data_IF_903767170238
#
_entry.id   IF_903767170238
#
_cell.length_a   1.000
_cell.length_b   1.000
_cell.length_c   1.000
_cell.angle_alpha   90.00
_cell.angle_beta   90.00
_cell.angle_gamma   90.00
#
_symmetry.space_group_name_H-M   'P 1'
#
loop_
_entity.id
_entity.type
_entity.pdbx_description
1 polymer ?
#
# COMPACT_ATOMS: atom_id res chain seq x y z
N UNK A 1 -15.18 -20.23 13.64
CA UNK A 1 -16.27 -20.37 12.70
C UNK A 1 -16.37 -19.87 11.44
N UNK A 2 -16.88 -19.30 11.14
CA UNK A 2 -17.33 -18.44 9.93
C UNK A 2 -15.79 -18.41 8.99
N UNK A 3 -14.39 -17.88 9.80
CA UNK A 3 -13.66 -17.37 9.00
C UNK A 3 -12.89 -19.26 8.49
N UNK A 4 -12.92 -19.96 9.63
CA UNK A 4 -12.58 -21.31 9.52
C UNK A 4 -13.41 -21.74 8.34
N UNK A 5 -14.75 -21.52 8.44
CA UNK A 5 -15.29 -22.25 7.41
C UNK A 5 -15.06 -21.26 6.02
N UNK A 6 -14.68 -20.03 5.96
CA UNK A 6 -14.23 -19.50 4.38
C UNK A 6 -12.59 -19.74 3.75
N UNK A 7 -12.01 -20.49 5.22
CA UNK A 7 -10.63 -20.92 4.91
C UNK A 7 -10.82 -22.52 4.58
N UNK A 8 -11.81 -23.08 5.13
CA UNK A 8 -12.08 -24.33 4.25
C UNK A 8 -12.80 -24.76 3.33
N UNK A 9 -13.65 -23.54 3.03
CA UNK A 9 -14.95 -23.62 2.00
C UNK A 9 -13.49 -22.83 0.53
N UNK A 10 -12.56 -21.74 0.98
CA UNK A 10 -11.85 -21.41 -0.22
C UNK A 10 -10.60 -23.10 0.18
N UNK A 11 -9.96 -23.57 0.74
CA UNK A 11 -9.49 -24.95 0.71
C UNK A 11 -9.98 -26.71 0.16
N UNK A 12 -11.77 -25.99 0.50
CA UNK A 12 -12.16 -27.05 -0.69
C UNK A 12 -12.64 -26.65 -2.06
N UNK A 13 -13.24 -25.71 -2.02
CA UNK A 13 -13.40 -24.56 -3.69
C UNK A 13 -12.61 -24.59 -4.12
N UNK A 14 -10.86 -24.23 -3.79
CA UNK A 14 -9.71 -24.08 -4.27
C UNK A 14 -8.89 -25.28 -4.50
N UNK A 15 -9.13 -26.64 -5.00
CA UNK A 15 -7.91 -27.59 -5.43
C UNK A 15 -7.11 -27.04 -6.43
N UNK A 16 -7.37 -26.04 -7.11
CA UNK A 16 -6.54 -25.50 -8.64
C UNK A 16 -5.95 -24.50 -8.46
N UNK A 17 -6.01 -23.46 -7.09
CA UNK A 17 -5.20 -22.63 -6.71
C UNK A 17 -4.08 -22.66 -5.95
N UNK A 18 -3.06 -22.01 -5.87
CA UNK A 18 -2.21 -22.36 -4.77
C UNK A 18 -2.19 -20.74 -3.43
N UNK A 19 -2.37 -21.03 -2.82
CA UNK A 19 -2.90 -19.78 -1.78
C UNK A 19 -1.75 -19.70 -0.52
N UNK A 20 -1.06 -18.90 -0.07
CA UNK A 20 -0.36 -18.81 1.25
C UNK A 20 -0.81 -17.76 2.27
N UNK A 21 -1.05 -18.67 3.42
CA UNK A 21 -1.51 -18.12 4.07
C UNK A 21 0.14 -17.50 5.86
N UNK A 22 -0.86 -16.46 6.52
CA UNK A 22 0.37 -16.26 7.38
C UNK A 22 -0.17 -15.37 8.69
N UNK A 23 0.19 -15.33 9.67
CA UNK A 23 -0.38 -14.56 10.84
C UNK A 23 1.05 -13.50 10.78
N UNK A 24 0.15 -12.06 11.57
CA UNK A 24 0.80 -11.24 11.89
C UNK A 24 0.68 -10.32 12.86
N UNK A 25 0.94 -10.34 13.83
CA UNK A 25 0.77 -9.10 15.21
C UNK A 25 1.29 -8.28 15.57
N UNK A 26 0.39 -7.45 15.92
CA UNK A 26 0.30 -5.55 16.01
C UNK A 26 1.55 -5.72 17.16
N UNK A 27 2.64 -4.89 17.03
CA UNK A 27 3.34 -4.89 17.51
C UNK A 27 3.20 -3.26 18.55
N UNK A 28 2.32 -1.78 17.89
CA UNK A 28 1.94 -1.05 18.47
C UNK A 28 0.64 -0.62 17.75
N UNK A 29 0.02 0.34 18.31
CA UNK A 29 -1.15 0.82 17.67
C UNK A 29 -1.31 0.67 16.13
N UNK A 30 -2.56 0.11 15.82
CA UNK A 30 -2.49 -0.04 14.93
C UNK A 30 -4.22 0.73 14.47
N UNK A 31 -3.89 2.22 13.00
CA UNK A 31 -4.61 3.04 12.47
C UNK A 31 -4.99 2.44 10.69
N UNK A 32 -6.16 2.07 10.71
CA UNK A 32 -6.62 1.32 9.72
C UNK A 32 -7.55 2.34 9.11
N UNK A 33 -7.47 3.03 7.68
CA UNK A 33 -8.66 3.77 7.02
C UNK A 33 -8.81 5.19 7.33
N UNK A 34 -7.78 5.63 7.62
CA UNK A 34 -7.46 7.27 7.55
C UNK A 34 -7.68 7.69 6.40
N UNK A 35 -8.63 8.66 5.98
CA UNK A 35 -9.41 8.90 4.52
C UNK A 35 -10.69 8.46 4.21
N UNK A 36 -11.16 7.61 4.88
CA UNK A 36 -12.81 7.61 5.22
C UNK A 36 -13.79 8.41 5.78
N UNK A 37 -14.64 8.68 5.17
CA UNK A 37 -15.46 9.96 5.16
C UNK A 37 -16.39 9.55 6.59
N UNK A 38 -16.87 8.74 6.98
CA UNK A 38 -16.91 8.00 8.08
C UNK A 38 -16.73 9.01 9.66
N UNK A 39 -18.30 9.39 10.05
CA UNK A 39 -17.57 10.26 11.47
C UNK A 39 -17.35 9.52 12.37
N UNK A 40 -17.73 8.55 12.64
CA UNK A 40 -17.14 7.24 13.51
C UNK A 40 -16.07 6.46 13.55
N UNK A 41 -15.12 6.45 11.92
CA UNK A 41 -15.13 5.87 11.45
C UNK A 41 -13.18 6.20 11.13
N UNK A 42 -13.01 7.72 11.81
CA UNK A 42 -11.45 8.10 11.85
C UNK A 42 -10.48 7.31 12.15
N UNK A 43 -9.68 7.01 11.20
CA UNK A 43 -8.63 5.82 11.95
C UNK A 43 -9.19 4.65 11.81
N UNK A 44 -9.91 3.92 12.12
CA UNK A 44 -10.32 1.91 11.79
C UNK A 44 -11.69 2.07 10.92
N UNK A 45 -11.24 1.11 10.37
CA UNK A 45 -12.24 0.17 9.05
C UNK A 45 -12.93 -0.80 9.89
N UNK A 46 -13.81 -1.04 10.44
CA UNK A 46 -14.92 -2.17 10.80
C UNK A 46 -15.73 -2.80 10.08
N UNK A 47 -15.80 -3.80 10.19
CA UNK A 47 -16.85 -4.68 9.48
C UNK A 47 -17.96 -4.49 10.34
N UNK A 48 -18.55 -3.92 9.36
CA UNK A 48 -20.12 -3.72 9.53
C UNK A 48 -21.33 -4.52 10.48
N UNK A 49 -20.86 -5.75 10.18
CA UNK A 49 -21.49 -6.85 10.66
C UNK A 49 -20.81 -7.56 12.15
N UNK A 50 -19.95 -7.61 12.06
CA UNK A 50 -18.58 -8.40 13.18
C UNK A 50 -18.53 -7.35 14.12
N UNK A 51 -18.38 -5.58 14.09
CA UNK A 51 -18.26 -4.94 14.79
C UNK A 51 -16.15 -5.21 15.03
N UNK A 52 -15.50 -5.81 14.20
CA UNK A 52 -14.36 -6.25 13.94
C UNK A 52 -13.62 -5.30 13.11
N UNK A 53 -12.29 -5.22 13.77
CA UNK A 53 -11.44 -3.99 12.64
C UNK A 53 -11.48 -5.22 11.68
N UNK A 54 -10.89 -4.87 10.60
CA UNK A 54 -10.02 -5.28 9.17
C UNK A 54 -9.02 -4.93 8.61
N UNK A 55 -8.01 -5.20 7.90
CA UNK A 55 -7.20 -4.49 6.92
C UNK A 55 -7.87 -5.17 5.88
N UNK A 56 -8.03 -4.35 5.15
CA UNK A 56 -8.70 -4.39 3.87
C UNK A 56 -7.80 -4.87 2.49
N UNK A 57 -7.83 -5.60 1.66
CA UNK A 57 -7.07 -6.66 0.22
C UNK A 57 -6.37 -5.26 -0.10
N UNK A 58 -7.35 -4.54 -0.31
CA UNK A 58 -6.53 -3.15 -1.66
C UNK A 58 -5.72 -2.48 -0.87
N UNK A 59 -5.83 -2.09 0.83
CA UNK A 59 -4.38 -1.80 1.57
C UNK A 59 -3.48 -2.57 1.71
N UNK A 60 -3.81 -3.96 1.60
CA UNK A 60 -2.71 -5.25 1.84
C UNK A 60 -1.92 -4.60 0.18
N UNK A 61 -2.44 -5.22 -0.75
CA UNK A 61 -2.29 -4.78 -2.25
C UNK A 61 -1.47 -3.25 -2.72
N UNK A 62 -1.93 -2.49 -1.88
CA UNK A 62 -0.67 -1.22 -1.95
C UNK A 62 0.58 -0.97 -1.67
N UNK A 63 0.69 -1.91 -0.25
CA UNK A 63 1.70 -2.02 0.37
C UNK A 63 2.61 -2.61 0.02
N UNK A 64 2.26 -3.75 -0.60
CA UNK A 64 2.86 -4.68 -1.24
C UNK A 64 3.70 -4.24 -2.86
N UNK A 65 2.38 -3.65 -3.46
CA UNK A 65 3.02 -2.88 -4.99
C UNK A 65 3.91 -1.45 -4.24
N UNK A 66 3.81 -1.01 -3.71
CA UNK A 66 4.46 0.58 -2.85
C UNK A 66 6.25 -0.32 -2.80
N UNK A 67 6.05 -1.36 -1.95
CA UNK A 67 7.21 -1.72 -1.46
C UNK A 67 7.97 -2.16 -2.46
N UNK A 68 7.58 -3.12 -3.10
CA UNK A 68 8.55 -3.31 -4.53
C UNK A 68 8.86 -2.49 -5.30
N UNK A 69 8.24 -1.33 -5.80
CA UNK A 69 8.42 -0.23 -5.98
C UNK A 69 9.60 0.29 -5.26
N UNK A 70 9.43 0.69 -3.96
CA UNK A 70 10.44 1.64 -3.19
C UNK A 70 11.73 0.85 -3.61
N UNK A 71 12.04 -0.82 -3.44
CA UNK A 71 12.97 -1.71 -3.51
C UNK A 71 13.69 -1.64 -4.79
N UNK A 72 12.66 -1.38 -6.21
CA UNK A 72 13.39 -0.80 -7.37
C UNK A 72 14.27 0.03 -7.25
N UNK A 73 13.30 1.32 -6.42
CA UNK A 73 14.21 2.48 -6.68
C UNK A 73 15.31 2.73 -6.06
N UNK A 74 15.66 1.34 -5.10
CA UNK A 74 16.54 1.65 -3.94
C UNK A 74 18.15 0.53 -5.01
N UNK A 75 17.68 -0.15 -5.54
CA UNK A 75 18.48 -0.93 -6.70
C UNK A 75 19.18 0.01 -7.64
N UNK A 76 17.65 0.79 -8.44
CA UNK A 76 18.40 1.47 -9.34
C UNK A 76 19.25 3.16 -8.87
N UNK A 77 19.41 3.03 -7.92
CA UNK A 77 19.91 4.30 -7.18
C UNK A 77 18.97 5.45 -7.39
N UNK A 78 17.71 5.26 -7.84
CA UNK A 78 16.89 6.81 -8.05
C UNK A 78 16.55 7.94 -6.68
N UNK A 79 16.91 8.94 -7.38
CA UNK A 79 16.49 10.12 -6.19
C UNK A 79 15.07 9.88 -4.97
N UNK A 80 14.84 9.89 -3.90
CA UNK A 80 13.60 9.73 -3.40
C UNK A 80 13.29 11.67 -3.67
N UNK A 81 12.31 12.08 -3.75
CA UNK A 81 11.86 13.30 -3.91
C UNK A 81 10.98 14.34 -2.59
N UNK A 82 11.67 15.43 -2.43
CA UNK A 82 10.85 16.32 -1.40
C UNK A 82 9.18 16.62 -2.08
N UNK A 83 8.90 17.02 -0.74
CA UNK A 83 7.18 16.98 -1.35
C UNK A 83 7.74 18.97 -1.85
N UNK A 84 8.26 19.59 -1.84
CA UNK A 84 8.33 20.66 -2.68
C UNK A 84 8.86 20.24 -4.44
N UNK A 85 10.26 19.44 -4.26
CA UNK A 85 10.23 18.84 -5.83
C UNK A 85 8.79 18.38 -6.17
N UNK A 86 8.50 17.58 -5.60
CA UNK A 86 7.26 17.08 -6.11
C UNK A 86 6.38 17.97 -6.69
N UNK A 87 5.94 19.16 -6.34
CA UNK A 87 4.75 19.87 -6.20
C UNK A 87 5.23 20.90 -7.43
N UNK A 88 6.92 20.86 -7.70
CA UNK A 88 7.44 21.95 -8.91
C UNK A 88 7.38 20.77 -10.29
N UNK A 89 7.18 19.59 -9.63
CA UNK A 89 7.58 18.85 -10.80
C UNK A 89 6.00 18.62 -11.58
N UNK A 90 4.82 18.56 -10.33
CA UNK A 90 3.34 18.71 -10.67
C UNK A 90 2.79 20.08 -11.38
N UNK A 91 3.22 21.23 -11.27
CA UNK A 91 2.82 21.94 -11.74
C UNK A 91 2.93 22.27 -13.31
N UNK A 92 4.12 21.56 -13.54
CA UNK A 92 4.47 21.13 -14.80
C UNK A 92 3.57 20.22 -15.24
N UNK A 93 2.29 19.91 -15.67
CA UNK A 93 0.88 19.03 -16.31
C UNK A 93 1.72 17.80 -16.76
N UNK A 94 3.03 17.75 -17.48
CA UNK A 94 3.79 16.83 -18.36
C UNK A 94 4.39 16.25 -17.57
N UNK A 95 5.34 16.95 -16.61
CA UNK A 95 6.61 16.19 -15.72
C UNK A 95 5.99 14.56 -14.82
N UNK A 96 6.53 13.62 -14.70
CA UNK A 96 6.60 12.42 -13.95
C UNK A 96 7.70 12.47 -13.01
N UNK A 97 7.29 12.00 -11.90
CA UNK A 97 8.05 12.02 -10.54
C UNK A 97 9.14 10.64 -11.20
N UNK A 98 10.36 10.36 -10.48
CA UNK A 98 10.90 8.93 -10.89
C UNK A 98 10.30 7.62 -10.50
N UNK A 99 9.26 7.94 -9.26
CA UNK A 99 8.45 6.82 -8.95
C UNK A 99 7.54 6.71 -10.21
N UNK A 100 6.66 7.47 -10.56
CA UNK A 100 5.73 7.42 -11.77
C UNK A 100 5.82 6.52 -13.23
N UNK A 101 7.46 7.16 -13.23
CA UNK A 101 8.31 6.78 -14.66
C UNK A 101 8.62 5.57 -14.56
N UNK A 102 9.25 4.99 -13.27
CA UNK A 102 9.26 3.39 -12.90
C UNK A 102 8.08 2.58 -13.42
N UNK A 103 7.20 3.28 -12.53
CA UNK A 103 5.96 2.56 -12.15
C UNK A 103 5.14 2.26 -13.26
N UNK A 104 4.75 3.45 -14.31
CA UNK A 104 4.58 3.48 -16.03
C UNK A 104 5.50 2.50 -16.69
N UNK A 105 6.61 2.18 -16.41
CA UNK A 105 7.54 1.44 -16.71
C UNK A 105 7.51 -0.06 -16.77
N UNK A 106 7.12 -0.58 -15.38
CA UNK A 106 6.82 -1.64 -14.59
C UNK A 106 5.27 -2.34 -15.44
N UNK A 107 4.16 -1.02 -15.54
CA UNK A 107 3.11 -1.80 -15.47
C UNK A 107 2.75 -1.61 -17.21
N UNK A 108 3.85 -1.97 -18.14
CA UNK A 108 3.80 -1.60 -19.45
C UNK A 108 3.54 -3.18 -20.19
N UNK A 109 2.98 -3.75 -20.81
CA UNK A 109 2.33 -5.53 -21.09
C UNK A 109 3.49 -5.74 -22.02
N UNK A 110 4.23 -5.23 -22.75
CA UNK A 110 5.12 -5.17 -23.56
C UNK A 110 6.92 -5.53 -23.13
N UNK A 111 6.73 -5.60 -21.77
CA UNK A 111 8.12 -5.90 -20.81
C UNK A 111 8.21 -7.36 -20.89
N UNK A 112 7.62 -7.99 -21.80
CA UNK A 112 7.40 -9.77 -21.31
C UNK A 112 8.71 -10.37 -22.22
N UNK A 113 9.61 -9.75 -22.70
CA UNK A 113 11.05 -10.29 -23.73
C UNK A 113 11.43 -11.28 -22.60
N UNK A 114 11.86 -12.12 -23.38
CA UNK A 114 12.90 -12.91 -22.67
C UNK A 114 14.33 -12.48 -22.02
N UNK A 115 14.94 -11.16 -23.08
CA UNK A 115 16.26 -10.63 -22.53
C UNK A 115 16.29 -9.89 -21.30
N UNK A 116 14.93 -9.10 -21.64
CA UNK A 116 15.10 -7.43 -20.55
C UNK A 116 15.18 -6.64 -21.43
N UNK A 117 15.62 -6.77 -22.80
CA UNK A 117 16.20 -5.52 -23.50
C UNK A 117 14.85 -4.74 -23.50
N UNK A 118 13.47 -4.54 -24.06
CA UNK A 118 12.50 -4.13 -24.30
C UNK A 118 12.27 -2.92 -22.83
N UNK A 119 12.45 -3.77 -21.63
CA UNK A 119 12.59 -2.70 -20.55
C UNK A 119 13.77 -2.29 -20.47
N UNK A 120 14.89 -2.66 -20.52
CA UNK A 120 15.65 -1.88 -20.36
C UNK A 120 15.74 -0.17 -21.04
N UNK A 121 15.72 -0.39 -22.31
CA UNK A 121 15.38 0.28 -23.37
C UNK A 121 14.63 1.10 -23.47
N UNK A 122 13.17 1.12 -22.48
CA UNK A 122 12.47 1.73 -22.30
C UNK A 122 12.58 2.60 -21.06
N UNK A 123 13.34 1.93 -19.94
CA UNK A 123 14.10 2.77 -19.09
C UNK A 123 15.00 3.96 -19.15
N UNK A 124 15.79 3.24 -20.36
CA UNK A 124 16.97 4.55 -20.84
C UNK A 124 16.27 5.50 -21.32
N UNK A 125 15.09 5.06 -22.03
CA UNK A 125 14.25 6.28 -22.89
C UNK A 125 13.72 7.62 -22.21
N UNK A 126 12.76 6.76 -20.80
CA UNK A 126 12.25 7.24 -19.97
C UNK A 126 13.10 8.07 -18.86
N UNK A 127 14.27 7.79 -18.49
CA UNK A 127 14.93 8.05 -17.81
C UNK A 127 16.86 7.95 -18.22
N UNK A 128 17.01 8.54 -18.96
CA UNK A 128 18.57 8.83 -19.68
C UNK A 128 19.48 8.66 -18.74
N UNK A 129 19.46 9.21 -17.44
CA UNK A 129 20.66 9.72 -15.74
C UNK A 129 20.50 8.40 -15.60
N UNK A 130 19.82 7.15 -15.50
CA UNK A 130 20.27 6.08 -14.98
C UNK A 130 21.39 5.14 -15.99
N UNK A 131 22.46 5.15 -14.82
CA UNK A 131 23.48 3.81 -15.28
C UNK A 131 23.05 2.71 -14.56
N UNK A 132 22.89 1.33 -15.59
CA UNK A 132 22.91 0.23 -14.63
C UNK A 132 23.53 -0.73 -15.50
N UNK A 133 24.27 -1.98 -14.75
CA UNK A 133 24.86 -3.13 -14.82
C UNK A 133 23.99 -3.78 -15.68
N UNK A 134 24.46 -4.69 -16.59
CA UNK A 134 23.21 -6.17 -17.13
C UNK A 134 23.02 -6.75 -16.53
N UNK A 135 23.83 -7.32 -15.49
CA UNK A 135 23.26 -8.27 -14.21
C UNK A 135 22.47 -7.69 -13.51
N UNK A 136 22.11 -6.19 -13.29
CA UNK A 136 21.46 -5.49 -12.62
C UNK A 136 20.39 -5.39 -13.37
N UNK A 137 20.02 -5.63 -14.62
CA UNK A 137 19.04 -5.17 -15.42
C UNK A 137 18.25 -5.96 -15.64
N UNK A 138 19.22 -7.71 -15.91
CA UNK A 138 18.20 -8.88 -15.76
C UNK A 138 17.61 -8.86 -14.10
N UNK A 139 18.16 -8.83 -12.55
CA UNK A 139 17.33 -9.08 -11.92
C UNK A 139 16.11 -8.47 -12.24
N UNK A 140 16.35 -6.95 -12.33
CA UNK A 140 15.15 -5.82 -12.22
C UNK A 140 13.98 -6.32 -13.21
N UNK A 141 14.60 -7.57 -14.47
CA UNK A 141 13.52 -7.93 -15.27
C UNK A 141 12.72 -8.44 -15.02
N UNK A 142 13.11 -9.37 -14.05
CA UNK A 142 12.59 -10.80 -13.84
C UNK A 142 11.21 -10.18 -12.66
N UNK A 143 12.24 -9.20 -11.82
CA UNK A 143 11.18 -8.66 -11.29
C UNK A 143 9.61 -7.84 -11.45
N UNK A 144 10.21 -7.31 -12.66
CA UNK A 144 9.25 -6.20 -13.59
C UNK A 144 7.98 -6.99 -14.49
N UNK A 145 8.51 -8.26 -14.78
CA UNK A 145 7.74 -9.48 -15.52
C UNK A 145 6.46 -10.08 -14.15
N UNK A 146 6.94 -9.82 -12.87
CA UNK A 146 5.97 -9.95 -11.79
C UNK A 146 5.69 -9.45 -11.32
N UNK A 147 5.82 -7.99 -11.23
CA UNK A 147 4.93 -7.19 -11.31
C UNK A 147 3.61 -6.28 -11.60
N UNK A 148 3.97 -6.88 -13.19
CA UNK A 148 2.79 -6.21 -13.56
C UNK A 148 1.55 -7.51 -13.91
N UNK A 149 2.42 -8.90 -13.44
CA UNK A 149 1.33 -10.38 -13.53
C UNK A 149 0.50 -10.29 -11.99
N UNK A 150 1.66 -9.61 -10.98
CA UNK A 150 0.97 -9.58 -9.97
C UNK A 150 -0.28 -8.63 -10.04
N UNK A 151 -0.30 -7.61 -9.95
CA UNK A 151 -1.05 -6.67 -9.90
C UNK A 151 -1.82 -6.28 -10.71
N UNK A 152 -1.79 -6.65 -12.06
CA UNK A 152 -2.14 -6.24 -13.44
C UNK A 152 -2.28 -4.34 -13.39
N UNK A 153 -2.78 -4.30 -14.51
CA UNK A 153 -2.77 -3.08 -15.19
C UNK A 153 -4.62 -2.59 -15.54
N UNK A 154 -4.88 -1.47 -16.07
CA UNK A 154 -6.05 -0.84 -16.23
C UNK A 154 -6.96 -2.05 -17.47
N UNK A 155 -6.06 -2.31 -18.42
CA UNK A 155 -6.31 -3.50 -19.60
C UNK A 155 -5.93 -4.99 -19.13
N UNK A 156 -5.45 -5.18 -17.64
CA UNK A 156 -5.26 -6.74 -17.33
C UNK A 156 -5.49 -7.12 -16.38
N UNK A 157 -6.48 -7.94 -15.54
CA UNK A 157 -6.33 -8.56 -14.59
C UNK A 157 -5.30 -9.16 -13.66
N UNK A 158 -4.75 -8.90 -12.93
CA UNK A 158 -3.62 -9.56 -12.15
C UNK A 158 -3.59 -10.87 -11.62
N UNK A 159 -2.98 -12.07 -11.86
CA UNK A 159 -2.84 -13.05 -11.36
C UNK A 159 -2.81 -13.73 -10.05
N UNK A 160 -2.87 -12.09 -8.91
CA UNK A 160 -3.11 -12.60 -7.69
C UNK A 160 -4.12 -11.69 -6.87
N UNK A 161 -4.90 -12.68 -6.31
CA UNK A 161 -6.31 -12.21 -5.71
C UNK A 161 -5.40 -11.99 -3.96
N UNK A 162 -5.68 -10.55 -3.37
CA UNK A 162 -5.72 -10.54 -1.95
C UNK A 162 -6.57 -10.65 -1.49
N UNK A 163 -6.40 -10.66 -0.33
CA UNK A 163 -7.98 -11.21 0.48
C UNK A 163 -7.53 -9.93 1.91
N UNK A 164 -9.06 -9.80 2.66
CA UNK A 164 -9.07 -8.77 3.62
C UNK A 164 -8.23 -9.97 4.72
N UNK A 165 -7.51 -9.20 5.26
CA UNK A 165 -6.87 -9.76 6.71
C UNK A 165 -7.69 -9.35 7.88
N UNK A 166 -8.13 -10.43 8.62
CA UNK A 166 -8.97 -10.07 9.87
C UNK A 166 -8.41 -10.79 11.40
N UNK A 167 -8.49 -10.18 12.21
CA UNK A 167 -7.89 -10.47 13.49
C UNK A 167 -8.48 -11.72 14.20
N UNK A 168 -7.64 -12.56 14.80
CA UNK A 168 -7.67 -14.07 15.35
C UNK A 168 -8.56 -13.92 16.76
N UNK A 169 -9.22 -14.91 16.86
CA UNK A 169 -10.74 -14.94 18.10
C UNK A 169 -9.27 -14.85 18.99
N UNK A 170 -8.14 -16.00 19.12
CA UNK A 170 -7.75 -15.88 20.44
C UNK A 170 -6.63 -14.80 21.21
N UNK A 171 -6.59 -14.26 19.66
CA UNK A 171 -6.19 -12.75 20.62
C UNK A 171 -7.04 -11.01 20.70
N UNK A 172 -8.39 -11.80 20.23
CA UNK A 172 -9.15 -11.17 20.90
C UNK A 172 -9.86 -11.18 22.37
N UNK A 173 -9.66 -12.40 22.69
CA UNK A 173 -9.88 -12.32 24.39
C UNK A 173 -8.85 -12.49 25.12
N UNK A 174 -7.86 -11.84 24.22
CA UNK A 174 -6.49 -11.58 25.40
C UNK A 174 -6.33 -10.44 25.61
N UNK A 175 -6.90 -9.45 24.87
CA UNK A 175 -6.65 -7.99 24.91
C UNK A 175 -7.44 -7.69 25.86
N UNK A 176 -7.87 -6.99 27.12
CA UNK A 176 -8.89 -6.41 28.15
C UNK A 176 -9.62 -5.20 27.13
N UNK A 177 -9.44 -4.62 26.09
CA UNK A 177 -10.19 -4.12 25.07
C UNK A 177 -9.58 -3.77 23.76
N UNK A 178 -9.56 -4.50 22.70
CA UNK A 178 -9.19 -4.44 21.03
C UNK A 178 -9.01 -3.37 20.02
N UNK A 179 -9.76 -2.04 20.85
CA UNK A 179 -9.85 -0.76 20.41
C UNK A 179 -8.89 -0.07 21.67
N UNK A 180 -8.35 1.06 21.11
CA UNK A 180 -7.64 1.97 21.79
C UNK A 180 -8.19 3.31 21.64
N UNK A 181 -8.14 4.69 21.88
CA UNK A 181 -8.26 5.78 21.51
C UNK A 181 -6.95 6.43 21.61
N UNK A 182 -6.72 7.20 20.33
CA UNK A 182 -5.27 8.17 19.99
C UNK A 182 -5.55 9.62 20.04
N UNK A 183 -4.77 10.29 19.70
CA UNK A 183 -4.80 11.72 19.30
C UNK A 183 -3.95 12.15 18.20
N UNK A 184 -4.45 12.78 17.22
CA UNK A 184 -3.97 13.28 16.41
C UNK A 184 -3.72 14.88 16.47
N UNK A 185 -2.93 16.21 16.76
CA UNK A 185 -3.15 17.47 16.16
C UNK A 185 -2.78 17.54 15.11
N UNK A 186 -3.20 18.51 14.09
CA UNK A 186 -3.85 18.89 12.98
C UNK A 186 -3.39 20.16 13.15
N UNK A 187 -2.03 21.06 13.13
CA UNK A 187 -1.39 22.27 13.09
C UNK A 187 -2.17 23.24 12.23
N UNK A 188 -2.57 22.75 10.93
CA UNK A 188 -3.18 23.41 9.24
C UNK A 188 -4.40 22.53 9.05
N UNK A 189 -5.68 22.82 10.10
CA UNK A 189 -7.10 22.55 9.64
C UNK A 189 -7.05 24.09 8.73
N UNK A 190 -7.12 25.29 9.12
CA UNK A 190 -7.90 26.66 8.30
C UNK A 190 -7.20 26.30 6.82
N UNK A 191 -6.07 25.81 6.65
CA UNK A 191 -5.30 26.00 5.72
C UNK A 191 -5.88 24.72 4.35
N UNK A 192 -6.45 23.16 5.49
CA UNK A 192 -6.84 22.47 4.53
C UNK A 192 -8.40 22.73 4.27
N UNK A 193 -8.85 23.16 5.17
CA UNK A 193 -10.57 23.83 4.89
C UNK A 193 -10.64 25.38 3.86
N UNK A 194 -9.42 25.89 3.32
CA UNK A 194 -9.88 26.92 3.05
C UNK A 194 -8.30 27.53 2.30
N UNK A 195 -7.77 27.39 1.12
CA UNK A 195 -6.73 27.25 0.62
C UNK A 195 -6.26 28.59 0.50
N UNK A 196 -6.96 29.71 0.87
CA UNK A 196 -6.43 31.17 0.45
C UNK A 196 -6.12 31.51 2.16
N UNK A 197 -5.47 30.74 3.30
CA UNK A 197 -5.09 30.97 4.22
C UNK A 197 -3.87 30.36 4.31
N UNK A 198 -2.70 30.83 4.82
CA UNK A 198 -1.58 30.60 4.14
C UNK A 198 -0.62 29.74 5.30
N UNK A 199 -0.89 28.37 5.53
CA UNK A 199 -0.40 27.57 6.88
C UNK A 199 0.81 28.04 7.37
N UNK A 200 0.72 28.05 8.36
CA UNK A 200 1.42 28.92 9.79
C UNK A 200 1.11 28.45 10.61
N UNK A 201 2.14 28.53 11.39
CA UNK A 201 2.80 27.68 12.48
C UNK A 201 2.11 28.49 13.94
N UNK A 202 1.29 29.63 14.35
CA UNK A 202 0.40 29.82 15.19
C UNK A 202 -1.11 29.67 15.01
N UNK A 203 -0.97 28.56 14.93
CA UNK A 203 -2.51 27.49 14.64
C UNK A 203 -2.72 26.80 15.77
N UNK A 204 -3.72 26.95 16.70
CA UNK A 204 -3.65 26.13 17.87
C UNK A 204 -4.08 24.67 17.81
N UNK A 205 -3.19 23.71 18.09
CA UNK A 205 -3.47 22.42 17.61
C UNK A 205 -5.43 21.70 18.45
N UNK A 206 -5.64 21.20 17.23
CA UNK A 206 -6.96 20.94 17.06
C UNK A 206 -6.95 19.38 17.33
N UNK A 207 -6.84 18.76 18.78
CA UNK A 207 -6.79 17.49 19.03
C UNK A 207 -7.89 16.51 18.47
N UNK A 208 -7.75 15.42 17.38
CA UNK A 208 -8.45 14.86 16.91
C UNK A 208 -8.53 13.72 17.64
N UNK A 209 -9.29 12.59 18.11
CA UNK A 209 -9.30 11.64 19.05
C UNK A 209 -9.71 10.98 18.14
N UNK A 210 -9.08 9.71 17.35
CA UNK A 210 -9.60 8.43 16.69
C UNK A 210 -9.25 7.15 17.32
N UNK A 211 -9.55 5.75 17.19
CA UNK A 211 -9.68 4.54 17.30
C UNK A 211 -8.72 4.35 16.67
N UNK A 212 -8.26 2.87 17.44
CA UNK A 212 -6.79 2.69 16.74
C UNK A 212 -7.20 1.02 17.63
N UNK A 213 -6.73 0.25 16.72
CA UNK A 213 -6.48 -1.22 17.15
C UNK A 213 -4.72 -1.90 18.55
N UNK A 214 -5.24 -2.15 19.66
CA UNK A 214 -4.48 -2.26 20.41
C UNK A 214 -3.17 -3.29 20.10
N UNK A 215 -2.01 -2.92 20.81
CA UNK A 215 -0.75 -3.69 20.28
C UNK A 215 -1.36 -4.88 20.89
N UNK A 216 -0.81 -6.12 20.42
CA UNK A 216 -0.79 -7.33 20.31
C UNK A 216 -1.95 -8.25 19.76
N UNK A 217 -2.77 -7.80 18.98
CA UNK A 217 -3.66 -8.05 18.08
C UNK A 217 -3.15 -9.19 16.88
N UNK A 218 -3.61 -10.11 16.97
CA UNK A 218 -3.14 -10.98 15.93
C UNK A 218 -3.75 -11.59 14.43
N UNK A 219 -3.31 -10.84 13.23
CA UNK A 219 -4.25 -10.54 12.23
C UNK A 219 -3.84 -12.00 11.18
N UNK A 220 -5.10 -12.43 10.74
CA UNK A 220 -5.02 -13.52 9.73
C UNK A 220 -4.89 -13.17 8.45
N UNK A 221 -3.94 -13.64 7.73
CA UNK A 221 -3.45 -13.05 6.29
C UNK A 221 -3.46 -14.87 5.53
N UNK A 222 -4.28 -14.14 3.84
CA UNK A 222 -4.98 -15.69 2.91
C UNK A 222 -4.26 -15.38 1.71
#
# INVERSE_FOLDING_TARGET
>A
MRQQALRQSLKKRVKEYQYTDFQAKTITELSIGFGNITPLETGLTIHKFYNLPYIPATSIKGICRSWVLNHLMDKLNLPVLSNEQINTIHDDKKAQTPYEKLETCLMDPNNNDKSGENFGNKLKKTMPELNFSKKTLNKIHTLSKDFYRIFGSQDAKGAISFFDAYPDKSSLNKSENIYKTDIINVHYQPYYENMDNPPADYYNPIPIYFLTVAPGVTFNFF
#
